data_IF_903573508007
#
_entry.id   IF_903573508007
#
_cell.length_a   1.000
_cell.length_b   1.000
_cell.length_c   1.000
_cell.angle_alpha   90.00
_cell.angle_beta   90.00
_cell.angle_gamma   90.00
#
_symmetry.space_group_name_H-M   'P 1'
#
loop_
_entity.id
_entity.type
_entity.pdbx_description
1 polymer ?
#
# COMPACT_ATOMS: atom_id res chain seq x y z
N UNK A 1 30.02 -3.30 -23.60
CA UNK A 1 29.71 -3.78 -22.31
C UNK A 1 29.71 -2.58 -21.52
N UNK A 2 30.59 -1.84 -22.20
CA UNK A 2 30.31 -0.66 -21.16
C UNK A 2 29.54 1.13 -21.25
N UNK A 3 28.86 0.25 -23.09
CA UNK A 3 27.56 1.38 -23.03
C UNK A 3 26.40 1.44 -22.31
N UNK A 4 25.94 -0.01 -22.12
CA UNK A 4 24.79 -0.29 -21.57
C UNK A 4 24.39 -0.04 -20.27
N UNK A 5 25.63 -0.31 -19.40
CA UNK A 5 25.76 0.59 -18.26
C UNK A 5 25.35 1.81 -18.11
N UNK A 6 26.17 2.58 -19.12
CA UNK A 6 26.27 4.30 -18.72
C UNK A 6 24.83 4.45 -19.10
N UNK A 7 23.79 3.96 -20.41
CA UNK A 7 22.54 3.97 -20.66
C UNK A 7 22.01 3.67 -19.51
N UNK A 8 21.53 2.64 -18.46
CA UNK A 8 21.41 2.44 -17.57
C UNK A 8 21.12 3.22 -16.46
N UNK A 9 22.54 3.68 -16.29
CA UNK A 9 22.74 4.94 -14.85
C UNK A 9 22.14 5.87 -15.41
N UNK A 10 22.11 6.32 -17.01
CA UNK A 10 21.71 7.62 -17.70
C UNK A 10 19.89 7.60 -17.19
N UNK A 11 19.30 6.44 -17.55
CA UNK A 11 18.09 6.39 -17.90
C UNK A 11 17.86 6.45 -15.74
N UNK A 12 18.41 5.51 -15.27
CA UNK A 12 18.23 5.60 -14.08
C UNK A 12 18.68 7.12 -13.23
N UNK A 13 19.34 7.73 -13.72
CA UNK A 13 19.78 9.19 -13.32
C UNK A 13 18.68 10.11 -13.84
N UNK A 14 17.96 10.08 -14.87
CA UNK A 14 16.94 10.95 -15.46
C UNK A 14 15.34 10.35 -14.51
N UNK A 15 15.29 9.00 -14.36
CA UNK A 15 14.51 8.85 -13.30
C UNK A 15 14.75 9.41 -11.59
N UNK A 16 15.84 9.45 -11.34
CA UNK A 16 16.29 10.25 -10.44
C UNK A 16 16.06 11.32 -9.66
N UNK A 17 16.02 12.22 -10.85
CA UNK A 17 16.30 13.59 -11.42
C UNK A 17 14.40 13.89 -10.95
N UNK A 18 13.87 13.14 -12.19
CA UNK A 18 12.72 13.09 -12.44
C UNK A 18 11.22 13.25 -11.14
N UNK A 19 12.26 12.19 -9.90
CA UNK A 19 11.40 11.71 -9.24
C UNK A 19 11.23 12.88 -7.83
N UNK A 20 10.59 13.53 -7.49
CA UNK A 20 10.41 14.10 -6.25
C UNK A 20 9.59 13.16 -5.29
N UNK A 21 10.40 12.84 -4.38
CA UNK A 21 9.66 12.50 -2.92
C UNK A 21 8.68 12.89 -2.48
N UNK A 22 7.48 14.34 -2.46
CA UNK A 22 6.95 14.66 -2.57
C UNK A 22 5.57 14.02 -3.53
N UNK A 23 5.72 14.21 -4.67
CA UNK A 23 4.90 13.37 -5.03
C UNK A 23 4.80 11.98 -5.37
N UNK A 24 6.07 11.18 -5.62
CA UNK A 24 6.13 9.48 -4.87
C UNK A 24 5.56 9.67 -3.94
N UNK A 25 5.28 10.28 -2.45
CA UNK A 25 5.05 10.29 -1.13
C UNK A 25 3.11 10.01 -1.74
N UNK A 26 2.84 11.50 -2.32
CA UNK A 26 1.19 11.72 -2.82
C UNK A 26 0.88 10.48 -3.81
N UNK A 27 1.19 10.04 -4.93
CA UNK A 27 1.19 8.97 -5.33
C UNK A 27 0.97 7.95 -4.49
N UNK A 28 2.16 7.00 -3.72
CA UNK A 28 1.90 5.76 -2.75
C UNK A 28 0.87 6.63 -2.13
N UNK A 29 0.70 7.36 -1.42
CA UNK A 29 -0.34 6.65 -0.21
C UNK A 29 -1.87 6.95 -0.99
N UNK A 30 -1.78 7.98 -2.30
CA UNK A 30 -3.00 8.13 -3.26
C UNK A 30 -3.74 6.61 -3.77
N UNK A 31 -2.78 6.26 -4.31
CA UNK A 31 -2.89 4.93 -4.82
C UNK A 31 -3.00 3.64 -4.16
N UNK A 32 -2.60 3.59 -3.07
CA UNK A 32 -2.36 2.05 -1.59
C UNK A 32 -3.07 2.81 -0.61
N UNK A 33 -3.11 3.80 -0.13
CA UNK A 33 -4.14 4.08 0.54
C UNK A 33 -5.45 3.98 -0.17
N UNK A 34 -6.14 4.40 -1.21
CA UNK A 34 -7.67 4.27 -1.76
C UNK A 34 -7.51 2.77 -2.32
N UNK A 35 -6.73 2.17 -2.52
CA UNK A 35 -7.06 0.57 -2.65
C UNK A 35 -7.10 -0.77 -1.65
N UNK A 36 -6.62 -0.14 -0.46
CA UNK A 36 -6.24 -0.78 0.76
C UNK A 36 -7.60 -0.40 1.51
N UNK A 37 -7.92 1.24 1.26
CA UNK A 37 -9.54 1.17 1.83
C UNK A 37 -10.39 0.89 1.16
N UNK A 38 -10.72 0.94 -0.26
CA UNK A 38 -11.59 0.14 -1.13
C UNK A 38 -12.12 -1.36 -0.84
N UNK A 39 -10.22 -2.17 -0.84
CA UNK A 39 -10.68 -3.72 -0.14
C UNK A 39 -11.64 -3.88 1.42
N UNK A 40 -11.28 -2.68 2.51
CA UNK A 40 -11.61 -2.79 3.36
C UNK A 40 -13.12 -2.51 3.53
N UNK A 41 -12.99 -1.53 2.93
CA UNK A 41 -15.21 -1.15 2.69
C UNK A 41 -15.69 -2.45 2.20
N UNK A 42 -14.91 -3.15 1.09
CA UNK A 42 -15.92 -4.32 0.53
C UNK A 42 -15.80 -5.52 1.32
N UNK A 43 -14.95 -5.93 1.92
CA UNK A 43 -14.91 -6.48 3.01
C UNK A 43 -16.26 -6.47 3.98
N UNK A 44 -15.84 -4.64 4.59
CA UNK A 44 -17.18 -4.67 6.06
C UNK A 44 -18.67 -4.95 4.74
N UNK A 45 -18.37 -4.45 4.32
CA UNK A 45 -20.00 -4.05 3.43
C UNK A 45 -20.38 -5.75 2.65
N UNK A 46 -19.80 -6.89 2.59
CA UNK A 46 -19.80 -8.45 2.25
C UNK A 46 -20.39 -8.99 3.83
N UNK A 47 -19.36 -8.16 4.87
CA UNK A 47 -19.61 -9.07 6.19
C UNK A 47 -21.17 -8.69 6.65
N UNK A 48 -21.36 -7.18 6.59
CA UNK A 48 -22.94 -6.95 7.11
C UNK A 48 -23.95 -7.79 5.99
N UNK A 49 -23.69 -8.19 4.87
CA UNK A 49 -24.73 -8.55 4.10
C UNK A 49 -24.59 -9.82 4.47
N UNK A 50 -23.80 -10.56 4.73
CA UNK A 50 -23.53 -11.95 5.43
C UNK A 50 -24.51 -12.11 6.45
N UNK A 51 -24.70 -11.09 7.39
CA UNK A 51 -25.19 -11.39 8.63
C UNK A 51 -26.56 -11.27 8.32
N UNK A 52 -27.88 -12.11 8.18
CA UNK A 52 -28.74 -11.81 7.82
C UNK A 52 -30.20 -11.45 8.85
N UNK A 53 -29.21 -12.04 9.77
CA UNK A 53 -29.73 -10.48 11.02
C UNK A 53 -28.82 -10.35 11.82
N UNK A 54 -29.04 -9.28 12.62
CA UNK A 54 -28.35 -8.47 13.26
C UNK A 54 -27.20 -8.96 14.38
N UNK A 55 -26.28 -9.91 13.63
CA UNK A 55 -25.30 -10.67 14.54
C UNK A 55 -24.59 -10.20 15.52
N UNK A 56 -24.49 -10.22 16.73
CA UNK A 56 -23.45 -9.40 17.75
C UNK A 56 -22.15 -9.89 16.87
N UNK A 57 -21.63 -11.02 16.41
CA UNK A 57 -20.39 -11.40 15.20
C UNK A 57 -20.41 -10.79 14.00
N UNK A 58 -20.98 -10.27 13.24
CA UNK A 58 -21.11 -9.40 11.98
C UNK A 58 -20.79 -8.13 12.32
N UNK A 59 -21.40 -7.64 13.59
CA UNK A 59 -21.22 -5.90 14.46
C UNK A 59 -19.53 -5.81 14.77
N UNK A 60 -19.28 -7.05 15.81
CA UNK A 60 -17.96 -7.04 16.29
C UNK A 60 -16.60 -6.96 15.33
N UNK A 61 -17.44 -7.87 13.72
CA UNK A 61 -16.01 -7.93 13.13
C UNK A 61 -15.96 -6.99 11.83
N UNK A 62 -17.35 -6.37 11.94
CA UNK A 62 -17.08 -5.17 11.44
C UNK A 62 -16.52 -4.23 11.83
N UNK A 63 -16.17 -3.72 13.35
CA UNK A 63 -15.76 -2.64 14.40
C UNK A 63 -14.18 -3.23 14.08
N UNK A 64 -13.81 -4.48 13.74
CA UNK A 64 -12.46 -4.76 13.84
C UNK A 64 -11.96 -4.38 12.30
N UNK A 65 -12.72 -4.81 11.85
CA UNK A 65 -12.33 -4.08 10.31
C UNK A 65 -12.33 -2.52 10.18
N UNK A 66 -12.94 -1.96 10.74
CA UNK A 66 -13.11 -0.32 11.10
C UNK A 66 -11.75 0.36 11.71
N UNK A 67 -11.77 -0.43 12.94
CA UNK A 67 -10.17 0.10 13.59
C UNK A 67 -8.79 -0.32 12.64
N UNK A 68 -8.61 -1.77 11.81
CA UNK A 68 -7.94 -2.11 11.03
C UNK A 68 -7.69 -1.31 10.09
N UNK A 69 -8.96 -0.21 9.19
CA UNK A 69 -8.66 0.65 8.25
C UNK A 69 -7.97 1.84 9.02
N UNK A 70 -8.86 2.64 10.56
CA UNK A 70 -8.39 3.39 10.77
C UNK A 70 -6.59 3.38 10.84
N UNK A 71 -6.63 2.05 11.86
CA UNK A 71 -4.86 2.13 12.08
C UNK A 71 -4.14 2.35 10.52
N UNK A 72 -4.39 1.86 9.70
CA UNK A 72 -4.03 1.76 8.47
C UNK A 72 -3.35 3.06 7.89
N UNK A 73 -4.63 4.01 8.01
CA UNK A 73 -4.81 5.34 7.75
C UNK A 73 -3.68 5.99 8.24
N UNK A 74 -3.25 6.16 9.59
CA UNK A 74 -2.42 6.06 10.84
C UNK A 74 -0.77 5.64 10.48
N UNK A 75 -1.08 4.53 10.37
CA UNK A 75 0.76 3.88 9.95
C UNK A 75 1.31 4.46 8.93
N UNK A 76 -0.05 4.51 7.54
CA UNK A 76 0.36 4.91 6.51
C UNK A 76 0.72 6.36 6.44
N UNK A 77 0.25 7.43 7.09
CA UNK A 77 1.18 9.15 7.39
C UNK A 77 1.72 8.74 8.05
N UNK A 78 2.08 7.85 9.48
CA UNK A 78 2.99 8.09 9.71
C UNK A 78 4.62 7.43 9.32
N UNK A 79 4.48 6.53 8.39
CA UNK A 79 5.48 6.04 7.18
C UNK A 79 5.75 7.37 6.63
N UNK A 80 4.84 7.33 6.24
CA UNK A 80 4.93 8.85 4.35
C UNK A 80 5.76 10.23 5.28
N UNK A 81 5.70 11.08 6.45
CA UNK A 81 6.08 11.69 7.31
C UNK A 81 7.29 11.09 7.44
N UNK A 82 7.99 10.16 8.30
CA UNK A 82 9.15 9.25 7.90
C UNK A 82 9.90 9.66 7.27
N UNK A 83 9.35 8.78 6.02
CA UNK A 83 10.06 9.13 4.82
C UNK A 83 10.32 10.35 4.16
N UNK A 84 9.10 11.42 4.48
CA UNK A 84 9.67 12.90 3.74
C UNK A 84 10.59 13.41 4.58
N UNK A 85 10.86 12.99 6.43
CA UNK A 85 11.83 13.58 7.04
C UNK A 85 13.13 13.58 6.62
N UNK A 86 13.15 11.93 6.47
CA UNK A 86 14.65 11.07 5.87
C UNK A 86 15.18 12.11 4.23
N UNK A 87 14.09 12.47 3.79
CA UNK A 87 14.45 12.92 2.30
C UNK A 87 15.37 14.64 2.10
N UNK A 88 15.42 15.01 3.54
CA UNK A 88 15.89 16.06 3.73
C UNK A 88 17.34 16.16 3.46
N UNK A 89 17.70 14.87 3.80
CA UNK A 89 19.30 14.65 3.72
C UNK A 89 19.85 14.29 2.07
N UNK A 90 19.33 14.67 1.61
CA UNK A 90 19.61 14.21 0.28
C UNK A 90 20.09 15.37 -0.28
N UNK A 91 20.71 16.57 0.03
CA UNK A 91 20.81 17.60 -0.64
C UNK A 91 22.76 17.71 -0.95
N UNK A 92 23.23 16.69 -0.05
CA UNK A 92 24.59 17.24 -0.32
C UNK A 92 25.50 16.08 -1.70
N UNK A 93 26.62 16.38 -1.86
CA UNK A 93 27.26 15.66 -2.22
C UNK A 93 27.03 15.79 -3.96
N UNK A 94 28.21 15.29 -4.89
CA UNK A 94 27.97 15.24 -6.33
C UNK A 94 26.25 14.61 -7.12
N UNK A 95 26.23 15.14 -8.09
CA UNK A 95 25.02 14.82 -8.79
C UNK A 95 24.60 12.90 -9.07
N UNK A 96 25.55 12.44 -8.64
CA UNK A 96 25.59 10.89 -8.73
C UNK A 96 24.81 10.35 -7.64
N UNK A 97 25.25 11.31 -6.04
CA UNK A 97 25.38 10.80 -4.81
C UNK A 97 23.80 11.29 -4.41
N UNK A 98 23.45 12.34 -4.98
CA UNK A 98 22.06 12.70 -4.61
C UNK A 98 20.83 11.96 -5.17
N UNK A 99 21.62 11.60 -6.60
CA UNK A 99 20.67 10.36 -7.31
C UNK A 99 20.41 9.32 -6.73
N UNK A 100 21.43 8.97 -6.34
CA UNK A 100 21.33 7.58 -5.55
C UNK A 100 20.30 7.58 -4.12
N UNK A 101 20.79 8.77 -3.14
CA UNK A 101 20.15 8.97 -2.11
C UNK A 101 18.36 9.05 -2.48
N UNK A 102 18.03 9.82 -3.81
CA UNK A 102 16.54 10.35 -4.07
C UNK A 102 15.92 8.87 -4.42
N UNK A 103 16.62 7.70 -5.08
CA UNK A 103 16.20 6.79 -5.55
C UNK A 103 15.42 5.87 -4.42
N UNK A 104 17.24 5.69 -3.34
CA UNK A 104 16.82 5.07 -2.04
C UNK A 104 15.85 4.98 -1.17
N UNK A 105 15.16 6.63 -1.15
CA UNK A 105 14.29 6.90 -0.85
C UNK A 105 12.65 6.59 -1.05
N UNK A 106 12.93 6.53 -2.47
CA UNK A 106 11.28 6.32 -3.52
C UNK A 106 11.40 4.90 -3.56
N UNK A 107 12.38 4.10 -2.98
CA UNK A 107 12.38 2.72 -2.70
C UNK A 107 11.63 2.68 -1.14
N UNK A 108 12.49 3.38 -0.54
CA UNK A 108 11.85 3.56 1.04
C UNK A 108 10.55 3.47 1.03
N UNK A 109 9.79 4.65 0.35
CA UNK A 109 8.36 5.34 0.61
C UNK A 109 7.42 3.78 -0.09
N UNK A 110 7.96 2.92 -1.32
CA UNK A 110 7.26 2.32 -1.88
C UNK A 110 7.04 1.23 -0.98
N UNK A 111 8.35 0.80 -0.39
CA UNK A 111 8.39 -0.10 0.43
C UNK A 111 7.69 -0.55 2.14
N UNK A 112 8.17 0.83 2.52
CA UNK A 112 7.24 1.14 3.65
C UNK A 112 5.61 1.00 3.56
N UNK A 113 5.05 2.39 2.65
CA UNK A 113 3.82 1.27 2.38
C UNK A 113 3.52 -0.17 2.45
N UNK A 114 4.04 -0.36 1.12
CA UNK A 114 4.02 -1.91 1.21
C UNK A 114 3.84 -2.58 2.29
N UNK A 115 4.43 -2.38 2.91
CA UNK A 115 4.77 -3.12 4.36
C UNK A 115 3.39 -2.49 5.27
N UNK A 116 2.99 -1.25 5.49
CA UNK A 116 1.80 -1.05 6.17
C UNK A 116 0.26 -2.02 5.48
N UNK A 117 0.15 -1.49 4.53
CA UNK A 117 -0.54 -2.25 3.62
C UNK A 117 -0.84 -3.66 3.47
N UNK A 118 0.00 -4.48 3.62
CA UNK A 118 0.38 -6.00 3.53
C UNK A 118 -0.29 -6.28 5.17
N UNK A 119 0.56 -5.46 6.11
CA UNK A 119 -0.02 -5.73 7.58
C UNK A 119 -1.16 -5.72 7.71
N UNK A 120 -1.91 -4.34 7.50
CA UNK A 120 -3.68 -4.23 7.52
C UNK A 120 -3.78 -4.89 7.17
N UNK A 121 -4.31 -5.49 5.55
CA UNK A 121 -4.86 -6.81 4.60
C UNK A 121 -4.65 -7.97 5.61
N UNK A 122 -3.47 -8.52 6.02
CA UNK A 122 -3.16 -9.72 6.37
C UNK A 122 -4.11 -9.72 8.01
N UNK A 123 -4.18 -8.37 8.63
CA UNK A 123 -4.98 -8.33 10.01
C UNK A 123 -6.49 -8.40 9.79
N UNK A 124 -6.89 -7.83 8.56
CA UNK A 124 -8.30 -7.89 7.88
C UNK A 124 -8.58 -9.97 7.65
N UNK A 125 -7.66 -10.08 7.08
CA UNK A 125 -7.63 -11.88 6.99
C UNK A 125 -7.63 -12.88 8.04
N UNK A 126 -6.70 -11.94 9.11
CA UNK A 126 -7.01 -12.93 10.49
C UNK A 126 -8.25 -12.60 11.32
N UNK A 127 -8.40 -11.60 11.39
CA UNK A 127 -9.95 -11.07 12.09
C UNK A 127 -11.25 -11.80 10.88
N UNK A 128 -10.91 -12.20 9.76
CA UNK A 128 -11.80 -13.01 9.57
C UNK A 128 -12.04 -14.12 9.36
N UNK A 129 -10.40 -14.99 9.70
CA UNK A 129 -10.66 -16.13 9.90
C UNK A 129 -10.63 -16.77 11.25
N UNK A 130 -9.75 -15.23 12.50
CA UNK A 130 -10.89 -15.64 14.05
C UNK A 130 -12.43 -15.86 13.82
N UNK A 131 -13.13 -15.08 13.12
CA UNK A 131 -14.71 -15.03 13.29
C UNK A 131 -15.41 -16.44 12.51
N UNK A 132 -14.85 -17.17 11.61
CA UNK A 132 -14.58 -18.04 10.88
C UNK A 132 -15.88 -19.47 11.08
N UNK A 133 -15.31 -19.78 12.09
CA UNK A 133 -15.92 -20.79 13.30
C UNK A 133 -17.48 -20.18 13.99
N UNK A 134 -17.09 -18.73 14.28
CA UNK A 134 -18.83 -18.58 14.42
C UNK A 134 -19.99 -18.12 13.36
N UNK A 135 -19.20 -18.48 12.33
CA UNK A 135 -20.54 -18.62 11.04
C UNK A 135 -21.06 -20.12 10.34
N UNK A 136 -22.07 -20.10 10.43
CA UNK A 136 -22.41 -21.53 9.99
C UNK A 136 -22.47 -21.22 8.55
N UNK A 137 -22.42 -22.47 8.13
CA UNK A 137 -22.97 -23.02 6.64
C UNK A 137 -22.42 -22.60 5.88
N UNK A 138 -23.51 -21.93 5.41
CA UNK A 138 -23.14 -20.74 3.94
C UNK A 138 -22.59 -19.51 4.06
N UNK A 139 -22.65 -18.45 5.27
CA UNK A 139 -21.53 -17.74 6.13
C UNK A 139 -20.22 -17.96 6.40
N UNK A 140 -19.61 -19.10 6.69
CA UNK A 140 -18.51 -19.74 6.60
C UNK A 140 -18.07 -19.64 5.34
N UNK A 141 -18.81 -20.19 3.87
CA UNK A 141 -18.28 -20.42 2.94
C UNK A 141 -17.75 -18.69 2.33
N UNK A 142 -18.96 -18.06 2.36
CA UNK A 142 -18.74 -16.85 2.16
C UNK A 142 -17.52 -16.20 2.42
N UNK A 143 -16.87 -16.00 4.07
CA UNK A 143 -16.25 -16.02 4.71
C UNK A 143 -15.12 -16.55 3.81
N UNK A 144 -14.97 -17.44 3.54
CA UNK A 144 -13.65 -18.06 2.96
C UNK A 144 -13.56 -17.48 1.20
N UNK A 145 -14.59 -16.87 0.33
CA UNK A 145 -14.40 -16.38 -0.33
C UNK A 145 -14.04 -14.85 -0.33
N UNK A 146 -14.30 -14.11 0.84
CA UNK A 146 -13.53 -12.93 1.35
C UNK A 146 -12.25 -13.19 1.10
N UNK A 147 -11.66 -13.95 2.20
CA UNK A 147 -10.48 -14.18 2.80
C UNK A 147 -9.46 -14.97 1.61
N UNK A 148 -9.94 -15.57 0.42
CA UNK A 148 -9.29 -15.85 -0.52
C UNK A 148 -9.59 -14.70 -1.79
N UNK A 149 -10.15 -13.65 -1.76
CA UNK A 149 -10.04 -12.67 -2.87
C UNK A 149 -8.98 -11.74 -2.23
N UNK A 150 -9.43 -11.31 -0.67
CA UNK A 150 -8.41 -10.73 -0.16
C UNK A 150 -6.95 -11.01 -0.65
N UNK A 151 -6.64 -12.15 -0.42
CA UNK A 151 -5.51 -12.98 -0.59
C UNK A 151 -4.52 -12.80 -1.96
N UNK A 152 -5.50 -12.51 -3.26
CA UNK A 152 -5.57 -12.48 -4.33
C UNK A 152 -5.29 -10.62 -5.17
N UNK A 153 -6.15 -9.95 -4.11
CA UNK A 153 -5.54 -8.58 -4.05
C UNK A 153 -4.40 -7.85 -3.39
N UNK A 154 -4.01 -8.44 -2.05
CA UNK A 154 -2.80 -7.71 -1.75
C UNK A 154 -1.51 -8.02 -2.48
N UNK A 155 -1.26 -8.63 -3.69
CA UNK A 155 0.08 -8.45 -4.61
C UNK A 155 -0.72 -7.11 -6.02
N UNK A 156 -1.81 -7.24 -5.63
CA UNK A 156 -2.13 -6.11 -7.04
C UNK A 156 -1.73 -4.57 -6.44
N UNK A 157 -2.35 -4.75 -5.15
CA UNK A 157 -2.57 -2.87 -4.30
C UNK A 157 -0.77 -2.80 -4.30
N UNK A 158 -0.03 -4.07 -3.89
CA UNK A 158 1.31 -3.82 -3.79
C UNK A 158 2.33 -3.23 -5.46
N UNK A 159 1.74 -3.91 -6.51
CA UNK A 159 2.61 -3.62 -7.69
C UNK A 159 1.92 -1.79 -8.12
N UNK A 160 0.53 -1.66 -7.81
CA UNK A 160 0.02 -0.42 -8.10
C UNK A 160 0.98 0.53 -7.19
N UNK A 161 1.53 0.48 -6.12
CA UNK A 161 2.27 1.77 -5.76
C UNK A 161 3.91 1.61 -5.88
N UNK A 162 4.24 0.23 -6.77
CA UNK A 162 5.43 -0.03 -7.42
C UNK A 162 5.40 0.99 -9.03
N UNK A 163 3.91 1.35 -9.23
CA UNK A 163 3.92 2.02 -10.92
C UNK A 163 3.87 3.47 -10.52
N UNK A 164 3.77 4.13 -8.79
CA UNK A 164 4.63 5.17 -8.75
C UNK A 164 5.80 5.68 -8.60
N UNK A 165 6.55 5.00 -8.51
CA UNK A 165 7.74 4.81 -8.65
C UNK A 165 8.59 4.70 -10.03
N UNK A 166 8.06 3.91 -10.82
CA UNK A 166 8.11 3.44 -12.67
C UNK A 166 7.34 4.68 -13.52
N UNK A 167 6.22 5.30 -13.35
CA UNK A 167 5.92 5.87 -14.39
C UNK A 167 5.45 7.28 -13.89
N UNK A 168 6.22 7.40 -12.52
CA UNK A 168 6.39 8.72 -12.46
C UNK A 168 7.38 10.49 -13.22
N UNK A 169 8.06 9.38 -14.21
CA UNK A 169 8.39 10.31 -14.80
C UNK A 169 7.78 11.30 -16.33
N UNK A 170 6.60 10.62 -16.15
CA UNK A 170 5.90 11.57 -17.76
C UNK A 170 5.88 12.77 -17.66
N UNK A 171 5.61 13.73 -16.76
CA UNK A 171 5.31 15.15 -16.63
C UNK A 171 6.39 16.08 -16.22
N UNK A 172 7.81 16.10 -17.36
CA UNK A 172 7.98 17.02 -17.74
C UNK A 172 8.56 17.27 -18.86
N UNK A 173 7.38 17.74 -19.40
CA UNK A 173 7.56 18.67 -20.84
C UNK A 173 6.58 19.59 -20.63
N UNK A 174 6.38 20.89 -20.05
CA UNK A 174 5.65 21.75 -20.57
C UNK A 174 6.37 23.36 -20.03
#
# INVERSE_FOLDING_TARGET
MRSLAVFAFCLLAAHASAWSVGEGIRCVSGTMGDAVERTLEDISSRVIKMSIHRDVIADKLSQEIAEIRKQFRENLEEEMEMQRSLAGDCTEGNIATRMACRMKRGLGIVSGAAGVARNSLMEAVRALRDHEQDFDGKCAQEMGDIVSSLSREVPRVLQASWKCFTESSEDVDQ
#
